data_IF_874947347041
#
_entry.id   IF_874947347041
#
_cell.length_a   1.000
_cell.length_b   1.000
_cell.length_c   1.000
_cell.angle_alpha   90.00
_cell.angle_beta   90.00
_cell.angle_gamma   90.00
#
_symmetry.space_group_name_H-M   'P 1'
#
loop_
_entity.id
_entity.type
_entity.pdbx_description
1 polymer ?
#
# COMPACT_ATOMS: atom_id res chain seq x y z
N UNK A 1 -11.93 17.60 -1.75
CA UNK A 1 -13.59 16.89 -1.98
C UNK A 1 -12.81 15.54 -2.02
N UNK A 2 -11.69 14.56 -2.77
CA UNK A 2 -11.08 13.55 -2.62
C UNK A 2 -10.75 13.17 -0.69
N UNK A 3 -10.31 13.92 -0.11
CA UNK A 3 -9.86 13.80 1.25
C UNK A 3 -11.19 13.82 2.21
N UNK A 4 -12.17 13.57 1.81
CA UNK A 4 -13.78 13.37 2.75
C UNK A 4 -14.14 12.49 2.43
N UNK A 5 -14.12 11.68 1.34
CA UNK A 5 -14.31 10.63 1.16
C UNK A 5 -13.44 8.98 1.75
N UNK A 6 -12.09 9.88 1.29
CA UNK A 6 -11.60 8.67 2.13
C UNK A 6 -11.72 8.35 3.86
N UNK A 7 -11.87 9.56 4.59
CA UNK A 7 -12.08 9.67 5.71
C UNK A 7 -13.36 8.87 6.17
N UNK A 8 -14.18 9.02 5.64
CA UNK A 8 -15.73 8.73 5.50
C UNK A 8 -15.90 6.95 5.43
N UNK A 9 -14.48 6.67 4.47
CA UNK A 9 -14.62 5.25 4.30
C UNK A 9 -13.51 4.32 4.92
N UNK A 10 -12.44 5.15 5.95
CA UNK A 10 -11.73 4.53 6.95
C UNK A 10 -12.88 4.08 7.95
N UNK A 11 -13.20 5.24 8.52
CA UNK A 11 -14.20 5.12 9.67
C UNK A 11 -15.63 4.48 9.28
N UNK A 12 -16.12 4.20 8.50
CA UNK A 12 -17.31 3.21 7.62
C UNK A 12 -16.54 1.68 7.69
N UNK A 13 -14.96 1.87 7.30
CA UNK A 13 -14.82 0.48 7.57
C UNK A 13 -14.64 -0.11 8.51
N UNK A 14 -13.79 0.41 9.83
CA UNK A 14 -13.40 0.72 10.53
C UNK A 14 -15.03 -0.02 11.61
N UNK A 15 -15.83 0.51 11.61
CA UNK A 15 -17.04 0.42 12.37
C UNK A 15 -17.64 -0.36 12.18
N UNK A 16 -18.00 -0.87 10.87
CA UNK A 16 -18.28 -2.21 9.56
C UNK A 16 -17.83 -3.28 10.40
N UNK A 17 -16.14 -3.10 10.24
CA UNK A 17 -15.18 -4.59 11.05
C UNK A 17 -15.64 -4.89 12.23
N UNK A 18 -15.64 -3.95 12.89
CA UNK A 18 -15.69 -4.06 14.82
C UNK A 18 -16.98 -4.94 14.83
N UNK A 19 -18.50 -4.69 14.07
CA UNK A 19 -19.39 -5.00 14.67
C UNK A 19 -19.13 -6.43 14.20
N UNK A 20 -18.84 -6.69 12.85
CA UNK A 20 -18.77 -8.44 12.23
C UNK A 20 -17.78 -9.00 12.90
N UNK A 21 -16.82 -8.68 13.66
CA UNK A 21 -15.58 -9.33 14.56
C UNK A 21 -16.47 -9.53 15.54
N UNK A 22 -17.44 -8.84 16.73
CA UNK A 22 -17.96 -9.27 17.75
C UNK A 22 -18.79 -10.25 17.48
N UNK A 23 -19.46 -10.42 16.26
CA UNK A 23 -20.23 -11.35 15.87
C UNK A 23 -19.66 -12.47 14.90
N UNK A 24 -18.36 -12.70 15.64
CA UNK A 24 -17.60 -13.77 14.72
C UNK A 24 -17.54 -14.04 13.52
N UNK A 25 -17.90 -12.82 12.90
CA UNK A 25 -17.95 -13.31 11.11
C UNK A 25 -16.56 -13.12 10.46
N UNK A 26 -15.75 -12.26 11.34
CA UNK A 26 -14.12 -11.96 10.26
C UNK A 26 -13.43 -12.19 11.54
N UNK A 27 -11.79 -12.87 10.86
CA UNK A 27 -10.58 -12.97 11.67
C UNK A 27 -10.07 -11.64 12.50
N UNK A 28 -9.18 -11.83 12.96
CA UNK A 28 -8.35 -11.25 13.68
C UNK A 28 -7.67 -10.29 12.88
N UNK A 29 -7.46 -10.41 11.42
CA UNK A 29 -6.37 -10.45 10.59
C UNK A 29 -7.56 -9.08 10.01
N UNK A 30 -8.63 -9.10 9.81
CA UNK A 30 -9.60 -8.21 9.26
C UNK A 30 -9.25 -6.98 10.15
N UNK A 31 -9.91 -7.48 11.65
CA UNK A 31 -9.50 -6.51 12.84
C UNK A 31 -8.47 -5.44 12.92
N UNK A 32 -7.33 -6.27 12.37
CA UNK A 32 -6.02 -5.48 12.49
C UNK A 32 -6.01 -4.76 11.24
N UNK A 33 -6.36 -5.08 9.87
CA UNK A 33 -6.60 -4.26 8.80
C UNK A 33 -7.52 -3.02 9.27
N UNK A 34 -9.08 -3.24 9.46
CA UNK A 34 -9.49 -2.26 10.38
C UNK A 34 -9.04 -1.19 10.91
N UNK A 35 -8.29 -1.64 11.99
CA UNK A 35 -7.43 -0.84 12.82
C UNK A 35 -6.52 0.19 12.14
N UNK A 36 -6.04 0.01 11.07
CA UNK A 36 -5.09 0.58 10.68
C UNK A 36 -3.73 0.30 10.73
N UNK A 37 -2.78 0.64 10.10
CA UNK A 37 -1.29 0.51 10.53
C UNK A 37 -0.73 0.97 11.49
N UNK A 38 0.36 0.48 12.37
CA UNK A 38 1.23 0.94 13.45
C UNK A 38 1.47 2.22 12.83
N UNK A 39 1.54 3.32 14.00
CA UNK A 39 2.42 4.93 13.95
C UNK A 39 3.51 4.57 13.11
N UNK A 40 4.60 3.58 13.36
CA UNK A 40 5.83 3.62 13.11
C UNK A 40 5.96 3.07 11.70
N UNK A 41 6.83 3.89 10.95
CA UNK A 41 6.90 3.07 9.09
C UNK A 41 8.33 2.79 9.21
N UNK A 42 8.82 1.76 8.35
CA UNK A 42 10.34 1.71 8.22
C UNK A 42 10.43 1.96 6.71
N UNK A 43 10.83 2.88 6.39
CA UNK A 43 11.47 3.44 4.91
C UNK A 43 12.81 2.17 4.53
N UNK A 44 12.71 1.74 3.22
CA UNK A 44 14.04 1.12 2.76
C UNK A 44 14.37 1.89 1.30
N UNK A 45 15.47 1.84 1.03
CA UNK A 45 16.16 2.72 -0.59
C UNK A 45 15.75 1.90 -1.49
N UNK A 46 15.73 0.30 -1.54
CA UNK A 46 15.11 -0.46 -2.42
C UNK A 46 14.42 -1.89 -1.86
N UNK A 47 13.71 -2.71 -2.77
CA UNK A 47 13.06 -3.76 -2.20
C UNK A 47 12.87 -4.89 -3.14
N UNK A 48 12.74 -6.01 -2.97
CA UNK A 48 12.84 -7.04 -4.12
C UNK A 48 11.26 -7.97 -3.71
N UNK A 49 10.85 -7.55 -5.09
CA UNK A 49 9.24 -8.33 -4.96
C UNK A 49 9.53 -9.20 -6.08
N UNK A 50 8.80 -10.63 -6.16
CA UNK A 50 8.65 -11.33 -7.59
C UNK A 50 9.72 -11.05 -8.28
N UNK A 51 11.30 -11.39 -7.37
CA UNK A 51 12.41 -11.57 -8.36
C UNK A 51 13.18 -10.29 -8.72
N UNK A 52 12.34 -9.27 -8.79
CA UNK A 52 12.71 -8.19 -9.32
C UNK A 52 12.93 -6.98 -8.36
N UNK A 53 13.57 -6.09 -8.50
CA UNK A 53 14.72 -5.59 -7.46
C UNK A 53 14.28 -3.69 -7.84
N UNK A 54 13.52 -3.29 -6.93
CA UNK A 54 13.14 -2.01 -7.26
C UNK A 54 13.49 -0.94 -6.34
N UNK A 55 14.12 0.59 -6.40
CA UNK A 55 14.65 1.15 -6.13
C UNK A 55 14.13 2.65 -6.19
N UNK A 56 14.31 3.59 -5.11
CA UNK A 56 13.78 4.60 -4.75
C UNK A 56 14.62 5.62 -5.83
N UNK A 57 14.02 6.77 -6.11
CA UNK A 57 15.19 7.91 -7.05
C UNK A 57 15.99 8.24 -6.06
N UNK A 58 16.29 8.68 -5.44
CA UNK A 58 17.48 8.45 -4.66
C UNK A 58 18.60 8.02 -4.54
N UNK A 59 18.00 6.70 -4.54
CA UNK A 59 18.93 5.27 -4.64
C UNK A 59 19.19 4.97 -6.10
N UNK A 60 18.50 5.22 -6.70
CA UNK A 60 18.52 4.99 -8.32
C UNK A 60 19.60 6.07 -9.08
N UNK A 61 19.73 7.14 -8.16
CA UNK A 61 20.55 8.63 -9.04
C UNK A 61 21.84 8.05 -8.66
N UNK A 62 22.81 7.15 -8.08
CA UNK A 62 23.87 6.60 -7.79
C UNK A 62 24.13 5.56 -8.52
N UNK A 63 22.88 4.36 -8.91
CA UNK A 63 23.05 3.38 -9.52
C UNK A 63 23.33 3.24 -10.71
N UNK A 64 24.07 2.00 -11.04
CA UNK A 64 24.14 1.69 -12.47
C UNK A 64 23.52 1.51 -13.89
N UNK A 65 22.34 0.94 -12.87
CA UNK A 65 20.49 0.38 -13.75
C UNK A 65 20.05 1.21 -12.58
N UNK A 66 19.21 1.79 -13.93
CA UNK A 66 17.77 2.48 -13.20
C UNK A 66 17.01 1.80 -13.09
N UNK A 67 16.09 1.62 -11.83
CA UNK A 67 15.08 0.39 -11.91
C UNK A 67 14.05 1.26 -10.57
N UNK A 68 13.96 2.41 -10.79
CA UNK A 68 12.91 3.65 -10.00
C UNK A 68 11.89 3.93 -11.00
N UNK A 69 11.70 2.94 -11.81
CA UNK A 69 10.20 3.14 -12.46
C UNK A 69 9.72 2.62 -12.50
N UNK A 70 8.03 2.74 -12.33
CA UNK A 70 6.91 1.52 -12.51
C UNK A 70 5.90 1.94 -13.71
N UNK A 71 5.59 0.97 -14.24
CA UNK A 71 4.40 0.97 -15.74
C UNK A 71 3.18 0.37 -15.17
N UNK A 72 2.33 0.87 -14.94
CA UNK A 72 0.53 0.26 -14.38
C UNK A 72 -0.01 0.50 -16.06
N UNK A 73 -0.47 -0.47 -16.40
CA UNK A 73 -1.47 -1.15 -17.56
C UNK A 73 -2.73 -0.75 -17.02
N UNK A 74 -3.70 -0.22 -17.53
CA UNK A 74 -5.14 -0.15 -17.70
C UNK A 74 -5.84 0.25 -18.44
N UNK A 75 -7.21 -1.30 -18.48
CA UNK A 75 -8.02 -0.66 -19.38
C UNK A 75 -9.19 -0.10 -19.24
N UNK A 76 -9.79 0.50 -19.73
CA UNK A 76 -10.94 1.68 -19.68
C UNK A 76 -11.44 2.14 -21.31
N UNK A 77 -12.28 2.02 -21.04
CA UNK A 77 -13.51 1.95 -22.05
C UNK A 77 -13.17 1.99 -23.55
N UNK A 78 -12.24 0.47 -23.30
CA UNK A 78 -11.36 -0.32 -24.68
C UNK A 78 -10.52 0.75 -25.11
N UNK A 79 -10.18 1.28 -24.46
CA UNK A 79 -8.27 1.93 -24.25
C UNK A 79 -7.17 1.57 -23.19
N UNK A 80 -6.25 1.06 -23.81
CA UNK A 80 -5.27 0.63 -22.94
C UNK A 80 -4.47 2.24 -22.59
N UNK A 81 -4.96 2.70 -21.19
CA UNK A 81 -3.94 3.61 -20.77
C UNK A 81 -2.63 3.07 -19.84
N UNK A 82 -1.83 3.25 -20.14
CA UNK A 82 -0.31 3.52 -19.70
C UNK A 82 -0.07 4.16 -18.52
N UNK A 83 0.44 3.76 -17.06
CA UNK A 83 0.92 5.21 -16.37
C UNK A 83 2.22 4.66 -16.07
N UNK A 84 2.87 5.57 -16.04
CA UNK A 84 4.07 6.02 -15.80
C UNK A 84 4.85 6.98 -14.56
N UNK A 85 5.01 5.87 -13.67
CA UNK A 85 5.65 6.59 -12.62
C UNK A 85 7.14 6.26 -11.96
N UNK A 86 7.51 6.95 -11.05
CA UNK A 86 8.70 6.67 -10.41
C UNK A 86 8.90 6.63 -8.93
N UNK A 87 9.13 5.53 -8.44
CA UNK A 87 9.43 5.20 -6.86
C UNK A 87 10.04 6.78 -6.23
N UNK A 88 9.37 7.28 -5.24
CA UNK A 88 10.08 8.01 -4.33
C UNK A 88 10.29 7.33 -2.88
N UNK A 89 9.16 6.60 -2.31
CA UNK A 89 9.45 5.71 -0.81
C UNK A 89 8.71 4.44 -1.15
N UNK A 90 9.80 3.34 -0.26
CA UNK A 90 8.96 2.31 -0.44
C UNK A 90 9.17 2.19 1.32
N UNK A 91 8.29 1.88 1.81
CA UNK A 91 7.43 1.66 3.05
C UNK A 91 7.34 0.46 3.36
N UNK A 92 7.57 -0.17 4.96
CA UNK A 92 6.90 -1.27 5.37
C UNK A 92 5.60 -0.83 6.35
N UNK A 93 4.78 -1.40 6.60
CA UNK A 93 3.75 -1.14 7.23
C UNK A 93 3.95 -2.33 8.42
N UNK A 94 3.65 -1.86 9.48
CA UNK A 94 3.50 -3.10 10.32
C UNK A 94 1.62 -3.31 11.31
N UNK A 95 0.97 -4.03 11.12
CA UNK A 95 0.02 -3.71 11.78
C UNK A 95 -0.03 -4.79 13.16
N UNK A 96 -1.20 -4.73 13.92
CA UNK A 96 -1.17 -5.22 15.60
C UNK A 96 -1.04 -6.55 15.72
N UNK A 97 -1.64 -7.39 14.83
CA UNK A 97 -1.15 -8.58 14.31
C UNK A 97 -0.05 -9.71 13.83
N UNK A 98 0.97 -8.56 13.49
CA UNK A 98 2.74 -8.69 13.29
C UNK A 98 2.64 -9.74 11.72
N UNK A 99 1.18 -9.59 11.17
CA UNK A 99 1.89 -10.27 9.00
C UNK A 99 3.01 -8.97 8.90
N UNK A 100 4.47 -9.22 9.21
CA UNK A 100 5.18 -8.64 7.81
C UNK A 100 5.31 -9.62 6.56
#
# INVERSE_FOLDING_TARGET
MESVHGQEFVDWFRCRIIKLYNDGQVDREMLSLAHGPGRRITCYPCCNVNGFRFHTMDCDETSTTQNCGVLVRREHENENISYYELIKDIVELSYIEGNK
#
